data_IF_383781167774
#
_entry.id   IF_383781167774
#
_cell.length_a   1.000
_cell.length_b   1.000
_cell.length_c   1.000
_cell.angle_alpha   90.00
_cell.angle_beta   90.00
_cell.angle_gamma   90.00
#
_symmetry.space_group_name_H-M   'P 1'
#
loop_
_entity.id
_entity.type
_entity.pdbx_description
1 polymer ?
#
# COMPACT_ATOMS: atom_id res chain seq x y z
N UNK A 1 18.17 1.69 -9.83
CA UNK A 1 17.41 2.98 -10.15
C UNK A 1 15.98 2.38 -9.40
N UNK A 2 15.86 2.71 -7.37
CA UNK A 2 14.98 1.70 -6.59
C UNK A 2 13.82 2.89 -6.74
N UNK A 3 13.25 2.90 -7.96
CA UNK A 3 12.26 4.16 -8.18
C UNK A 3 11.03 3.66 -7.59
N UNK A 4 10.45 2.67 -7.67
CA UNK A 4 9.25 2.46 -6.89
C UNK A 4 9.35 2.15 -5.79
N UNK A 5 10.19 2.08 -4.78
CA UNK A 5 10.23 1.03 -3.33
C UNK A 5 10.62 2.62 -2.93
N UNK A 6 11.22 4.03 -2.89
CA UNK A 6 11.07 5.37 -2.82
C UNK A 6 9.73 5.70 -3.19
N UNK A 7 8.62 5.37 -4.15
CA UNK A 7 7.54 5.84 -4.16
C UNK A 7 6.69 5.98 -3.74
N UNK A 8 6.50 4.62 -2.65
CA UNK A 8 5.57 3.64 -1.93
C UNK A 8 5.87 4.20 -0.40
N UNK A 9 7.02 4.41 0.10
CA UNK A 9 6.84 5.15 1.02
C UNK A 9 6.44 6.32 1.71
N UNK A 10 6.32 7.74 0.30
CA UNK A 10 5.10 8.81 0.83
C UNK A 10 3.93 8.43 0.84
N UNK A 11 3.28 6.73 0.10
CA UNK A 11 2.09 7.03 0.23
C UNK A 11 1.77 6.22 1.32
N UNK A 12 2.91 5.34 1.80
CA UNK A 12 2.90 5.01 3.68
C UNK A 12 2.28 5.72 4.76
N UNK A 13 3.46 7.08 4.77
CA UNK A 13 3.08 7.98 5.09
C UNK A 13 1.98 8.87 4.87
N UNK A 14 1.24 9.34 3.89
CA UNK A 14 -0.18 9.98 3.52
C UNK A 14 -1.00 9.38 4.25
N UNK A 15 -1.35 7.77 3.70
CA UNK A 15 -2.42 6.86 4.38
C UNK A 15 -2.64 6.75 6.20
N UNK A 16 -1.19 6.73 6.57
CA UNK A 16 -0.83 6.65 7.92
C UNK A 16 -1.04 8.18 8.51
N UNK A 17 -0.74 9.09 8.27
CA UNK A 17 -1.06 10.45 8.78
C UNK A 17 -2.49 11.02 8.50
N UNK A 18 -3.26 11.00 7.26
CA UNK A 18 -4.50 11.54 7.43
C UNK A 18 -4.99 10.07 8.34
N UNK A 19 -5.49 9.08 8.70
CA UNK A 19 -5.94 8.70 9.38
C UNK A 19 -5.61 8.89 10.71
N UNK A 20 -4.53 8.92 11.28
CA UNK A 20 -3.91 9.61 12.65
C UNK A 20 -4.65 10.81 13.13
N UNK A 21 -4.46 12.06 12.02
CA UNK A 21 -3.86 13.42 12.77
C UNK A 21 -6.04 13.46 12.54
N UNK A 22 -6.77 12.84 11.16
CA UNK A 22 -7.15 13.70 10.68
C UNK A 22 -8.51 12.84 10.80
N UNK A 23 -8.18 10.85 10.89
CA UNK A 23 -9.68 9.91 10.69
C UNK A 23 -10.35 9.77 8.69
N UNK A 24 -9.05 10.16 8.23
CA UNK A 24 -9.63 10.59 6.85
C UNK A 24 -8.85 9.17 6.25
N UNK A 25 -9.69 8.18 5.69
CA UNK A 25 -9.18 6.65 5.10
C UNK A 25 -9.06 6.73 3.67
N UNK A 26 -7.76 6.86 3.09
CA UNK A 26 -7.38 6.56 1.88
C UNK A 26 -7.81 5.58 1.05
N UNK A 27 -8.44 5.37 0.10
CA UNK A 27 -8.38 4.80 -0.88
C UNK A 27 -8.03 4.94 -2.27
N UNK A 28 -6.96 4.30 -3.30
CA UNK A 28 -6.45 4.69 -4.06
C UNK A 28 -6.63 3.68 -5.31
N UNK A 29 -4.97 3.59 -6.04
CA UNK A 29 -4.91 2.64 -7.02
C UNK A 29 -3.22 3.22 -7.50
N UNK A 30 -2.69 2.22 -7.79
CA UNK A 30 -1.53 2.60 -8.73
C UNK A 30 -1.05 1.77 -9.47
N UNK A 31 -0.70 2.39 -10.77
CA UNK A 31 -0.41 1.67 -12.11
C UNK A 31 1.03 2.67 -12.46
N UNK A 32 1.68 1.79 -13.42
CA UNK A 32 3.27 2.58 -14.39
C UNK A 32 2.51 2.90 -15.84
N UNK A 33 2.70 3.10 -16.80
CA UNK A 33 2.76 3.85 -17.64
C UNK A 33 2.65 5.03 -18.55
N UNK A 34 2.47 5.42 -19.68
CA UNK A 34 2.56 6.70 -20.08
C UNK A 34 1.46 7.29 -20.02
N UNK A 35 2.50 8.59 -19.51
CA UNK A 35 1.56 10.03 -18.98
C UNK A 35 2.24 11.23 -19.57
N UNK A 36 1.32 12.02 -19.95
CA UNK A 36 1.89 13.60 -20.23
C UNK A 36 1.87 14.29 -19.07
N UNK A 37 3.07 15.22 -18.61
CA UNK A 37 2.68 15.94 -17.51
C UNK A 37 3.05 17.07 -17.97
N UNK A 38 2.40 18.70 -17.77
CA UNK A 38 3.14 19.59 -17.70
C UNK A 38 2.70 20.71 -16.77
N UNK A 39 2.81 21.89 -16.10
CA UNK A 39 2.87 22.85 -14.98
C UNK A 39 0.62 22.48 -14.67
N UNK A 40 0.16 22.43 -15.63
CA UNK A 40 -1.32 23.06 -15.79
C UNK A 40 -2.05 21.60 -16.18
N UNK A 41 -1.83 20.58 -16.57
CA UNK A 41 -2.45 19.30 -16.76
C UNK A 41 -1.47 17.97 -16.59
N UNK A 42 -1.96 16.76 -16.22
CA UNK A 42 -1.80 15.41 -16.13
C UNK A 42 -2.43 14.70 -17.11
N UNK A 43 -2.79 13.76 -17.63
CA UNK A 43 -3.84 13.16 -18.78
C UNK A 43 -2.46 11.79 -19.17
N UNK A 44 -3.21 10.86 -19.55
CA UNK A 44 -2.67 9.87 -19.89
C UNK A 44 -3.16 8.41 -20.07
N UNK A 45 -2.84 7.45 -20.62
CA UNK A 45 -3.62 6.16 -20.20
C UNK A 45 -3.35 5.17 -18.85
N UNK A 46 -2.18 5.99 -18.38
CA UNK A 46 -1.78 5.45 -17.08
C UNK A 46 -3.22 6.50 -15.75
N UNK A 47 -3.32 7.44 -15.95
CA UNK A 47 -4.19 8.27 -15.47
C UNK A 47 -5.67 7.70 -15.35
N UNK A 48 -6.02 7.51 -16.93
CA UNK A 48 -7.15 6.28 -16.56
C UNK A 48 -7.23 4.90 -16.00
N UNK A 49 -6.46 4.52 -16.34
CA UNK A 49 -6.25 2.90 -15.27
C UNK A 49 -5.97 3.45 -14.10
N UNK A 50 -5.22 3.95 -13.58
CA UNK A 50 -5.48 4.38 -12.33
C UNK A 50 -6.80 4.66 -11.80
N UNK A 51 -7.67 5.64 -12.14
CA UNK A 51 -9.09 6.51 -11.97
C UNK A 51 -9.97 4.90 -12.44
N UNK A 52 -9.69 4.27 -13.38
CA UNK A 52 -10.58 2.98 -13.62
C UNK A 52 -10.30 2.01 -12.41
N UNK A 53 -9.11 1.83 -12.35
CA UNK A 53 -8.83 0.33 -10.91
C UNK A 53 -9.74 1.34 -9.24
N UNK A 54 -9.41 2.19 -9.63
CA UNK A 54 -10.15 2.98 -8.07
C UNK A 54 -11.48 3.21 -8.16
N UNK A 55 -12.15 3.00 -9.55
CA UNK A 55 -13.60 3.11 -8.94
C UNK A 55 -13.94 1.85 -8.92
N UNK A 56 -13.41 0.96 -9.94
CA UNK A 56 -14.36 0.01 -10.07
C UNK A 56 -13.95 -1.72 -9.25
N UNK A 57 -12.63 -1.51 -8.32
CA UNK A 57 -12.02 -2.55 -7.84
C UNK A 57 -11.39 -2.22 -6.49
N UNK A 58 -11.08 -1.03 -6.65
CA UNK A 58 -10.45 -0.60 -5.04
C UNK A 58 -11.59 -0.84 -4.31
N UNK A 59 -12.03 -1.59 -3.10
CA UNK A 59 -12.99 -1.29 -2.21
C UNK A 59 -12.75 -0.88 -0.85
N UNK A 60 -11.66 -1.52 -0.34
CA UNK A 60 -11.53 -1.44 0.77
C UNK A 60 -10.48 0.29 1.06
N UNK A 61 -10.26 1.12 2.38
CA UNK A 61 -9.17 1.51 2.48
C UNK A 61 -7.73 1.93 2.31
N UNK A 62 -7.31 1.45 1.32
CA UNK A 62 -5.81 1.33 1.01
C UNK A 62 -5.55 1.46 -0.67
N UNK A 63 -4.51 1.78 -0.99
CA UNK A 63 -4.00 2.18 -2.47
C UNK A 63 -4.16 0.90 -2.76
N UNK A 64 -4.44 0.14 -3.96
CA UNK A 64 -3.97 -1.10 -4.52
C UNK A 64 -3.41 -0.95 -5.92
N UNK A 65 -2.12 -1.90 -6.46
CA UNK A 65 -1.34 -2.27 -7.05
C UNK A 65 -2.08 -2.34 -8.79
N UNK A 66 -2.32 -1.87 -9.65
CA UNK A 66 -2.31 -3.03 -10.83
C UNK A 66 -1.14 -4.38 -11.16
N UNK A 67 -2.37 -4.76 -11.15
CA UNK A 67 -0.94 -6.69 -11.28
C UNK A 67 -0.26 -6.85 -12.07
N UNK A 68 -0.26 -5.53 -13.18
CA UNK A 68 0.72 -5.65 -14.41
C UNK A 68 2.17 -4.88 -13.62
N UNK A 69 2.02 -4.16 -12.56
CA UNK A 69 3.53 -3.69 -12.20
C UNK A 69 4.17 -5.27 -11.60
N UNK A 70 3.87 -6.19 -10.94
CA UNK A 70 4.83 -7.22 -10.98
C UNK A 70 5.27 -7.77 -12.01
N UNK A 71 4.59 -7.62 -12.69
CA UNK A 71 5.24 -8.79 -14.05
C UNK A 71 5.64 -7.97 -14.83
N UNK A 72 5.30 -6.76 -15.20
CA UNK A 72 6.73 -5.89 -15.83
C UNK A 72 7.76 -5.40 -14.84
N UNK A 73 8.06 -5.69 -13.39
CA UNK A 73 9.13 -5.53 -12.89
C UNK A 73 9.72 -7.09 -13.50
N UNK A 74 9.00 -7.91 -13.33
CA UNK A 74 9.84 -9.22 -13.28
C UNK A 74 10.28 -9.60 -14.66
N UNK A 75 10.02 -8.85 -15.33
CA UNK A 75 10.29 -8.58 -17.04
C UNK A 75 11.83 -8.04 -16.90
N UNK A 76 11.49 -6.53 -16.47
CA UNK A 76 12.43 -5.21 -16.31
C UNK A 76 13.75 -6.19 -15.80
N UNK A 77 13.58 -7.26 -14.19
CA UNK A 77 14.88 -7.79 -14.02
C UNK A 77 15.25 -8.88 -14.92
N UNK A 78 14.48 -9.79 -16.06
CA UNK A 78 14.59 -10.80 -16.92
C UNK A 78 15.64 -9.63 -18.01
N UNK A 79 15.26 -8.70 -18.90
CA UNK A 79 16.18 -7.95 -19.52
C UNK A 79 17.27 -7.88 -18.95
N UNK A 80 17.56 -6.93 -17.68
CA UNK A 80 18.71 -6.92 -17.37
C UNK A 80 19.84 -7.67 -16.62
N UNK A 81 18.94 -8.81 -16.23
CA UNK A 81 20.02 -10.00 -16.21
C UNK A 81 20.96 -10.79 -17.71
N UNK A 82 20.17 -10.70 -18.75
CA UNK A 82 20.83 -10.50 -19.93
C UNK A 82 22.21 -9.79 -20.53
N UNK A 83 22.05 -8.73 -19.59
CA UNK A 83 23.21 -7.55 -20.03
C UNK A 83 24.12 -7.47 -19.10
N UNK A 84 24.37 -8.91 -18.25
CA UNK A 84 25.66 -8.89 -17.93
C UNK A 84 26.00 -7.52 -16.68
N UNK A 85 25.19 -7.16 -16.37
CA UNK A 85 25.26 -5.92 -15.64
C UNK A 85 24.92 -6.36 -13.87
N UNK A 86 26.04 -6.83 -13.04
CA UNK A 86 26.09 -7.64 -11.83
C UNK A 86 25.37 -6.67 -10.98
N UNK A 87 26.34 -4.86 -10.96
CA UNK A 87 25.52 -3.80 -9.91
C UNK A 87 24.16 -3.64 -10.22
N UNK A 88 23.77 -3.80 -11.70
CA UNK A 88 22.28 -3.31 -11.80
C UNK A 88 21.25 -4.60 -11.56
N UNK A 89 22.08 -5.82 -11.92
CA UNK A 89 20.92 -7.17 -11.17
C UNK A 89 20.69 -7.01 -9.31
N UNK A 90 22.09 -6.54 -9.06
CA UNK A 90 21.61 -6.96 -7.52
C UNK A 90 20.84 -5.56 -7.00
N UNK A 91 20.97 -4.20 -7.30
CA UNK A 91 20.00 -3.06 -7.14
C UNK A 91 18.55 -4.01 -7.34
N UNK A 92 17.95 -3.76 -8.45
CA UNK A 92 16.71 -4.60 -8.88
C UNK A 92 16.17 -5.97 -7.78
N UNK A 93 17.17 -6.46 -7.58
CA UNK A 93 16.59 -7.91 -6.71
C UNK A 93 16.54 -7.11 -5.29
N UNK A 94 17.20 -6.66 -5.00
CA UNK A 94 17.25 -6.14 -3.47
C UNK A 94 16.27 -4.90 -3.34
N UNK A 95 15.38 -4.00 -4.64
CA UNK A 95 14.60 -3.36 -4.45
C UNK A 95 13.43 -4.14 -4.46
N UNK A 96 13.19 -4.97 -5.52
CA UNK A 96 12.06 -6.50 -5.37
C UNK A 96 12.03 -6.92 -4.01
N UNK A 97 12.71 -7.49 -3.63
CA UNK A 97 13.01 -7.78 -1.67
C UNK A 97 12.03 -7.17 -0.80
N UNK A 98 12.62 -5.37 -0.77
CA UNK A 98 12.09 -4.54 0.05
C UNK A 98 11.02 -4.17 -0.98
N UNK A 99 10.42 -4.51 -1.97
CA UNK A 99 9.01 -3.81 -2.16
C UNK A 99 7.72 -5.11 -2.36
N UNK A 100 7.94 -6.25 -2.73
CA UNK A 100 7.20 -7.40 -3.05
C UNK A 100 7.55 -8.51 -2.22
N UNK A 101 8.05 -8.80 -1.43
CA UNK A 101 8.45 -10.15 -0.35
C UNK A 101 7.77 -9.80 1.08
N UNK A 102 7.43 -10.71 1.82
CA UNK A 102 6.77 -10.64 3.06
C UNK A 102 7.33 -9.12 4.10
N UNK A 103 8.46 -9.42 3.75
CA UNK A 103 8.93 -7.98 4.80
C UNK A 103 8.91 -6.55 4.12
N UNK A 104 8.81 -6.79 2.61
CA UNK A 104 8.64 -5.55 1.75
C UNK A 104 7.75 -4.69 2.48
N UNK A 105 7.37 -3.60 1.33
CA UNK A 105 5.99 -2.78 1.49
C UNK A 105 4.90 -2.78 1.00
N UNK A 106 4.94 -3.86 0.49
CA UNK A 106 3.60 -4.41 -0.18
C UNK A 106 3.25 -5.31 0.29
N UNK A 107 2.30 -5.16 0.65
CA UNK A 107 1.22 -6.81 1.32
C UNK A 107 0.01 -7.14 0.16
N UNK A 108 -0.16 -8.20 -0.41
CA UNK A 108 -1.15 -8.97 -1.33
C UNK A 108 -2.26 -9.26 -0.18
N UNK A 109 -3.38 -8.79 -0.76
CA UNK A 109 -4.92 -9.14 0.53
C UNK A 109 -5.22 -9.97 0.20
N UNK A 110 -6.40 -10.50 0.57
CA UNK A 110 -7.56 -11.49 0.17
C UNK A 110 -8.14 -11.26 -1.70
N UNK A 111 -8.43 -10.43 -1.66
CA UNK A 111 -8.74 -10.21 -3.28
C UNK A 111 -8.02 -10.32 -4.12
N UNK A 112 -6.44 -11.19 -3.70
CA UNK A 112 -5.25 -11.05 -5.01
C UNK A 112 -4.65 -9.37 -5.18
N UNK A 113 -4.74 -8.82 -5.03
CA UNK A 113 -4.19 -7.61 -5.36
C UNK A 113 -3.34 -6.95 -4.00
N UNK A 114 -1.69 -6.48 -4.70
CA UNK A 114 -0.95 -5.89 -3.39
C UNK A 114 -1.55 -4.37 -3.22
N UNK A 115 -1.42 -4.08 -2.30
CA UNK A 115 -1.60 -2.36 -2.13
C UNK A 115 -0.31 -2.23 -0.97
N UNK A 116 -0.61 -1.02 -0.66
CA UNK A 116 0.94 -0.15 0.19
C UNK A 116 0.36 -0.07 1.79
N UNK A 117 1.21 -0.85 2.48
CA UNK A 117 0.55 -1.39 3.17
C UNK A 117 0.83 -0.56 4.62
N UNK A 118 0.01 0.37 4.73
CA UNK A 118 0.07 1.98 6.04
C UNK A 118 -0.05 1.10 6.88
N UNK A 119 -0.91 0.33 7.38
CA UNK A 119 -0.83 -0.32 8.66
C UNK A 119 0.15 -1.24 9.23
N UNK A 120 0.80 -2.17 8.78
CA UNK A 120 1.98 -3.06 9.38
C UNK A 120 3.04 -2.79 9.13
N UNK A 121 3.68 -1.70 7.95
CA UNK A 121 4.91 -1.61 7.77
C UNK A 121 5.09 0.10 7.70
N UNK A 122 4.26 0.67 8.50
CA UNK A 122 4.38 2.10 8.77
C UNK A 122 5.20 1.90 10.17
N UNK A 123 5.44 0.66 11.03
CA UNK A 123 6.07 0.79 12.15
C UNK A 123 7.46 0.92 11.71
N UNK A 124 7.95 0.38 10.63
CA UNK A 124 9.41 0.74 10.36
C UNK A 124 10.35 1.98 10.00
N UNK A 125 9.08 2.76 9.51
CA UNK A 125 9.20 4.28 9.97
C UNK A 125 9.28 5.02 10.78
N UNK A 126 8.89 4.95 12.17
CA UNK A 126 8.94 5.12 13.09
C UNK A 126 9.96 5.01 14.40
N UNK A 127 10.51 6.10 14.80
CA UNK A 127 11.71 6.11 15.47
C UNK A 127 11.16 5.62 16.68
N UNK A 128 10.32 5.86 17.83
CA UNK A 128 10.08 5.12 19.06
C UNK A 128 8.68 4.80 18.52
N UNK A 129 8.89 2.88 18.69
CA UNK A 129 8.00 1.79 18.84
C UNK A 129 6.73 2.30 20.19
N UNK A 130 6.72 3.33 20.43
CA UNK A 130 5.47 3.89 21.21
C UNK A 130 4.63 4.41 20.18
N UNK A 131 5.55 5.36 19.63
CA UNK A 131 4.38 5.86 18.29
C UNK A 131 3.45 5.04 17.52
N UNK A 132 3.91 3.70 17.39
CA UNK A 132 3.49 2.47 16.65
C UNK A 132 2.22 2.06 16.98
N UNK A 133 2.59 1.83 18.58
CA UNK A 133 1.72 1.43 19.55
C UNK A 133 0.10 2.30 19.43
N UNK A 134 0.37 3.55 19.77
CA UNK A 134 -0.37 4.23 19.63
C UNK A 134 -1.61 4.73 18.41
N UNK A 135 -0.49 4.49 17.57
CA UNK A 135 -0.89 4.73 15.70
C UNK A 135 -2.57 3.37 15.60
N UNK A 136 -1.93 2.17 16.00
CA UNK A 136 -2.90 1.45 16.00
C UNK A 136 -3.80 1.36 16.97
N UNK A 137 -3.33 1.53 18.12
CA UNK A 137 -5.02 1.92 19.01
C UNK A 137 -5.33 3.16 18.60
N UNK A 138 -5.14 4.09 17.95
CA UNK A 138 -5.83 5.79 17.59
C UNK A 138 -6.64 4.74 16.51
N UNK A 139 -6.36 4.22 15.67
CA UNK A 139 -7.29 3.41 14.33
C UNK A 139 -8.17 2.91 15.11
N UNK A 140 -8.07 1.31 15.74
CA UNK A 140 -9.03 0.51 17.01
C UNK A 140 -10.01 1.48 17.25
N UNK A 141 -9.80 2.58 18.41
CA UNK A 141 -10.53 3.61 18.69
C UNK A 141 -11.83 4.00 17.44
N UNK A 142 -11.09 4.58 16.49
CA UNK A 142 -11.50 5.10 15.37
C UNK A 142 -12.98 4.32 14.84
N UNK A 143 -12.38 3.01 14.68
CA UNK A 143 -13.60 2.59 13.79
C UNK A 143 -14.69 1.62 14.66
N UNK A 144 -13.96 1.81 15.88
CA UNK A 144 -15.24 0.95 16.81
C UNK A 144 -16.57 1.36 16.81
N UNK A 145 -16.83 2.81 16.52
CA UNK A 145 -18.52 3.46 16.58
C UNK A 145 -19.01 2.58 15.27
N UNK A 146 -18.72 2.15 14.05
CA UNK A 146 -18.59 1.46 13.23
C UNK A 146 -19.07 0.17 13.20
N UNK A 147 -18.27 -0.66 13.97
CA UNK A 147 -18.80 -1.95 14.38
C UNK A 147 -19.82 -2.61 14.83
N UNK A 148 -20.99 -2.50 13.97
CA UNK A 148 -22.30 -2.82 14.54
C UNK A 148 -23.51 -2.97 13.69
N UNK A 149 -24.44 -3.92 14.06
CA UNK A 149 -25.51 -4.66 12.71
C UNK A 149 -26.02 -3.45 12.04
N UNK A 150 -26.22 -2.30 12.67
CA UNK A 150 -26.92 -1.20 12.14
C UNK A 150 -26.62 -0.56 10.97
N UNK A 151 -25.11 -0.32 10.95
CA UNK A 151 -24.40 0.19 10.17
C UNK A 151 -24.22 -0.46 8.66
N UNK A 152 -24.56 0.56 7.45
CA UNK A 152 -24.87 0.42 6.17
C UNK A 152 -23.97 -0.84 6.07
N UNK A 153 -24.41 -2.04 5.02
CA UNK A 153 -23.10 -3.22 4.53
C UNK A 153 -22.02 -2.65 3.71
N UNK A 154 -22.00 -1.95 2.78
CA UNK A 154 -20.76 -1.19 2.00
C UNK A 154 -19.96 -0.48 2.92
N UNK A 155 -20.60 -0.09 4.08
CA UNK A 155 -19.61 1.06 4.78
C UNK A 155 -19.17 -0.08 5.67
N UNK A 156 -19.75 -0.84 6.47
CA UNK A 156 -19.31 -1.96 7.39
C UNK A 156 -18.16 -2.57 7.20
N UNK A 157 -18.14 -3.53 5.78
CA UNK A 157 -17.23 -4.19 4.93
C UNK A 157 -16.09 -3.48 5.34
N UNK A 158 -15.95 -2.13 5.12
CA UNK A 158 -14.63 -1.77 5.31
C UNK A 158 -13.97 -1.34 6.66
N UNK A 159 -15.00 -1.37 7.74
CA UNK A 159 -14.31 -1.47 8.95
C UNK A 159 -14.10 -2.86 9.43
N UNK A 160 -15.04 -3.55 9.15
CA UNK A 160 -14.29 -5.05 9.18
C UNK A 160 -13.00 -5.56 8.64
N UNK A 161 -13.03 -5.14 7.64
CA UNK A 161 -11.38 -5.17 7.08
C UNK A 161 -10.44 -4.28 7.89
N UNK A 162 -10.47 -3.40 8.11
CA UNK A 162 -9.28 -2.59 9.19
C UNK A 162 -9.34 -3.27 10.33
N UNK A 163 -10.98 -3.67 10.86
CA UNK A 163 -10.51 -4.43 12.17
C UNK A 163 -9.92 -5.67 12.23
N UNK A 164 -9.84 -6.52 11.02
CA UNK A 164 -9.08 -7.53 11.04
C UNK A 164 -7.59 -7.68 10.89
N UNK A 165 -7.76 -6.65 10.37
CA UNK A 165 -5.77 -6.13 9.91
C UNK A 165 -5.32 -5.84 11.46
N UNK A 166 -5.92 -5.20 12.15
CA UNK A 166 -5.46 -4.63 13.45
C UNK A 166 -5.34 -5.62 14.12
N UNK A 167 -6.51 -6.76 14.56
CA UNK A 167 -6.29 -7.64 15.59
C UNK A 167 -4.81 -8.76 14.89
N UNK A 168 -5.18 -9.10 13.74
CA UNK A 168 -3.81 -9.62 13.20
C UNK A 168 -2.45 -9.17 13.83
N UNK A 169 -1.74 -7.32 13.70
CA UNK A 169 -1.17 -6.65 13.93
C UNK A 169 -1.15 -6.92 16.02
N UNK A 170 -2.14 -6.72 16.76
CA UNK A 170 -1.90 -6.64 17.63
C UNK A 170 -1.29 -8.35 17.94
N UNK A 171 -2.26 -9.43 17.44
CA UNK A 171 -1.37 -10.44 17.80
C UNK A 171 0.01 -11.01 17.95
N UNK A 172 0.57 -10.30 16.63
CA UNK A 172 1.62 -10.44 16.30
C UNK A 172 2.58 -9.57 17.06
N UNK A 173 2.31 -8.60 17.68
CA UNK A 173 2.92 -7.57 18.74
C UNK A 173 2.94 -8.16 19.87
N UNK A 174 2.09 -8.58 20.29
CA UNK A 174 1.71 -9.98 21.66
C UNK A 174 2.47 -10.84 21.46
N UNK A 175 3.25 -11.52 20.88
CA UNK A 175 3.87 -12.58 20.15
C UNK A 175 5.24 -12.18 20.39
N UNK A 176 5.53 -11.20 20.21
CA UNK A 176 7.39 -10.35 20.36
C UNK A 176 7.74 -10.21 21.85
#
# INVERSE_FOLDING_TARGET
TNNLFFSLIPLIWLQAILVWQHNILLRGALTIGEIYHDENMVFGPAMVEAYELESKVAEFPRIILHDKIEADYEQWLAEVRATDDQERIYDLENEKNYTFKPKGLLTKDNDGHYYVDYLEKFAGEMDNPENYVNFIAHIESFIEPYLKPDTAPSILKKYIWLYEKIQKIKTQMSSS
#
